data_IF_212777619191
#
_entry.id   IF_212777619191
#
_cell.length_a   1.000
_cell.length_b   1.000
_cell.length_c   1.000
_cell.angle_alpha   90.00
_cell.angle_beta   90.00
_cell.angle_gamma   90.00
#
_symmetry.space_group_name_H-M   'P 1'
#
loop_
_entity.id
_entity.type
_entity.pdbx_description
1 polymer ?
#
# COMPACT_ATOMS: atom_id res chain seq x y z
N UNK A 1 9.50 9.03 26.13
CA UNK A 1 10.21 10.29 25.09
C UNK A 1 8.95 10.72 24.18
N UNK A 2 8.11 11.87 23.82
CA UNK A 2 7.57 11.94 22.92
C UNK A 2 8.21 11.90 20.99
N UNK A 3 7.33 12.00 20.33
CA UNK A 3 8.30 12.10 19.27
C UNK A 3 9.49 12.67 19.31
N UNK A 4 10.61 12.29 18.22
CA UNK A 4 11.55 13.00 18.56
C UNK A 4 12.05 13.61 17.19
N UNK A 5 12.09 14.95 16.42
CA UNK A 5 12.08 15.34 15.61
C UNK A 5 13.99 14.77 14.82
N UNK A 6 14.94 14.56 15.89
CA UNK A 6 16.19 14.60 15.97
C UNK A 6 16.03 13.03 14.93
N UNK A 7 15.18 11.84 15.29
CA UNK A 7 15.53 10.69 14.58
C UNK A 7 15.67 10.62 13.12
N UNK A 8 15.40 11.91 12.00
CA UNK A 8 15.37 11.91 10.69
C UNK A 8 17.03 11.25 10.11
N UNK A 9 16.45 10.25 9.32
CA UNK A 9 18.15 9.66 8.58
C UNK A 9 18.04 8.32 9.75
N UNK A 10 17.63 7.90 10.85
CA UNK A 10 17.72 6.66 11.36
C UNK A 10 17.31 5.59 11.01
N UNK A 11 17.94 4.40 10.79
CA UNK A 11 17.91 2.85 10.40
C UNK A 11 17.92 2.06 11.32
N UNK A 12 17.05 1.17 11.03
CA UNK A 12 16.94 0.23 11.43
C UNK A 12 18.61 -0.87 10.66
N UNK A 13 18.73 -2.07 11.69
CA UNK A 13 19.73 -2.91 11.22
C UNK A 13 19.00 -3.73 10.51
N UNK A 14 20.06 -3.85 8.92
CA UNK A 14 19.32 -5.17 7.90
C UNK A 14 18.00 -6.38 8.82
N UNK A 15 17.32 -6.45 7.57
CA UNK A 15 16.63 -7.91 8.12
C UNK A 15 15.77 -8.45 7.14
N UNK A 16 16.55 -9.75 6.98
CA UNK A 16 16.27 -10.73 6.43
C UNK A 16 14.20 -11.03 6.26
N UNK A 17 14.06 -10.55 4.86
CA UNK A 17 12.54 -11.06 4.48
C UNK A 17 12.74 -12.08 3.88
N UNK A 18 12.04 -13.46 3.98
CA UNK A 18 12.15 -14.58 3.24
C UNK A 18 10.44 -15.02 2.56
N UNK A 19 10.16 -14.79 1.83
CA UNK A 19 9.02 -15.56 1.36
C UNK A 19 9.03 -17.13 0.27
N UNK A 20 7.94 -17.82 -0.10
CA UNK A 20 7.49 -18.48 -1.08
C UNK A 20 6.14 -18.47 -1.78
N UNK A 21 6.63 -19.07 -2.88
CA UNK A 21 5.62 -19.13 -3.68
C UNK A 21 4.01 -18.99 -3.30
N UNK A 22 3.63 -19.22 -2.02
CA UNK A 22 2.97 -19.53 -1.35
C UNK A 22 2.08 -18.47 -0.59
N UNK A 23 3.02 -17.71 -0.20
CA UNK A 23 2.90 -16.56 0.34
C UNK A 23 2.69 -15.76 -1.15
N UNK A 24 3.43 -15.19 -1.86
CA UNK A 24 2.70 -14.57 -2.91
C UNK A 24 1.52 -15.10 -3.56
N UNK A 25 0.76 -15.99 -3.57
CA UNK A 25 -0.46 -16.49 -4.11
C UNK A 25 -1.65 -16.31 -3.02
N UNK A 26 -1.08 -16.25 -1.70
CA UNK A 26 -1.65 -16.25 -0.64
C UNK A 26 -2.36 -14.03 -0.78
N UNK A 27 -0.88 -13.90 -0.75
CA UNK A 27 -1.56 -12.36 -0.87
C UNK A 27 -2.09 -11.73 -2.28
N UNK A 28 -1.81 -12.38 -3.57
CA UNK A 28 -2.76 -12.30 -4.54
C UNK A 28 -4.46 -12.32 -4.20
N UNK A 29 -4.70 -13.42 -3.82
CA UNK A 29 -5.61 -14.05 -3.39
C UNK A 29 -6.42 -13.10 -2.17
N UNK A 30 -5.39 -12.65 -1.29
CA UNK A 30 -5.54 -11.25 -0.11
C UNK A 30 -6.16 -10.24 -0.92
N UNK A 31 -6.03 -9.62 -1.88
CA UNK A 31 -6.26 -8.50 -2.71
C UNK A 31 -6.91 -8.70 -4.03
N UNK A 32 -7.90 -9.95 -4.03
CA UNK A 32 -8.97 -10.37 -4.41
C UNK A 32 -8.65 -10.83 -5.66
N UNK A 33 -7.73 -11.46 -5.93
CA UNK A 33 -7.22 -12.44 -7.33
C UNK A 33 -8.17 -13.34 -6.78
N UNK A 34 -8.37 -13.95 -7.96
CA UNK A 34 -9.78 -15.30 -8.45
C UNK A 34 -9.35 -15.86 -9.74
N UNK A 35 -10.34 -16.86 -9.88
CA UNK A 35 -10.08 -18.14 -10.77
C UNK A 35 -9.70 -17.55 -12.81
N UNK A 36 -9.84 -15.98 -12.71
CA UNK A 36 -9.37 -15.64 -14.10
C UNK A 36 -7.94 -15.04 -13.88
N UNK A 37 -7.90 -14.90 -12.75
CA UNK A 37 -6.15 -14.38 -12.73
C UNK A 37 -5.24 -15.54 -11.96
N UNK A 38 -5.40 -16.65 -13.11
CA UNK A 38 -4.10 -17.48 -13.22
C UNK A 38 -2.59 -17.87 -12.79
N UNK A 39 -1.94 -16.25 -13.44
CA UNK A 39 -0.93 -15.91 -13.11
C UNK A 39 -0.39 -15.55 -11.66
N UNK A 40 -1.31 -14.97 -11.01
CA UNK A 40 -1.24 -14.65 -9.66
C UNK A 40 -1.70 -15.48 -8.58
N UNK A 41 -2.57 -16.62 -8.99
CA UNK A 41 -3.57 -17.73 -8.29
C UNK A 41 -2.84 -18.80 -8.34
N UNK A 42 -1.83 -19.35 -9.28
CA UNK A 42 -1.94 -20.60 -9.23
C UNK A 42 -0.03 -20.72 -9.59
N UNK A 43 0.12 -21.76 -9.35
CA UNK A 43 1.94 -22.30 -9.65
C UNK A 43 2.05 -23.01 -10.55
N UNK A 44 1.28 -23.93 -11.20
CA UNK A 44 0.84 -25.13 -11.97
C UNK A 44 0.32 -24.91 -13.58
N UNK A 45 -0.54 -23.84 -13.38
CA UNK A 45 -1.72 -23.63 -14.51
C UNK A 45 -0.69 -23.75 -15.70
N UNK A 46 -1.62 -24.44 -17.03
CA UNK A 46 -0.77 -24.85 -18.37
C UNK A 46 -0.16 -23.74 -18.95
N UNK A 47 0.86 -23.49 -19.45
CA UNK A 47 1.47 -22.24 -20.36
C UNK A 47 1.12 -20.96 -19.55
N UNK A 48 0.97 -21.18 -18.48
CA UNK A 48 0.93 -19.57 -17.78
C UNK A 48 1.84 -19.90 -16.26
N UNK A 49 3.19 -19.33 -16.36
CA UNK A 49 4.14 -19.09 -15.66
C UNK A 49 3.81 -18.41 -14.81
N UNK A 50 3.70 -18.66 -12.70
CA UNK A 50 3.28 -17.69 -11.86
C UNK A 50 4.20 -16.55 -11.83
N UNK A 51 3.88 -15.76 -11.56
CA UNK A 51 3.99 -13.95 -11.57
C UNK A 51 3.78 -13.33 -10.08
N UNK A 52 4.32 -12.18 -10.07
CA UNK A 52 4.08 -11.87 -7.94
C UNK A 52 3.91 -10.29 -8.64
N UNK A 53 2.47 -10.04 -7.96
CA UNK A 53 1.42 -8.09 -8.17
C UNK A 53 2.87 -7.47 -7.02
N UNK A 54 3.24 -6.81 -8.47
CA UNK A 54 4.61 -5.06 -7.58
C UNK A 54 3.93 -4.73 -6.47
N UNK A 55 2.95 -4.93 -5.98
CA UNK A 55 2.01 -4.64 -4.64
C UNK A 55 2.34 -5.54 -3.76
N UNK A 56 2.82 -6.44 -3.75
CA UNK A 56 3.15 -7.64 -2.51
C UNK A 56 4.66 -7.00 -2.03
N UNK A 57 5.60 -6.23 -3.15
CA UNK A 57 6.58 -5.08 -2.12
C UNK A 57 6.16 -4.91 -0.66
N UNK A 58 5.27 -3.89 -0.76
CA UNK A 58 4.48 -3.69 0.46
C UNK A 58 4.58 -4.53 1.76
N UNK A 59 4.60 -5.76 1.73
CA UNK A 59 4.82 -6.43 2.64
C UNK A 59 6.33 -7.29 2.61
N UNK A 60 7.09 -7.48 1.30
CA UNK A 60 8.64 -7.99 1.20
C UNK A 60 9.68 -6.78 1.38
N UNK A 61 8.90 -5.83 1.63
CA UNK A 61 9.85 -4.94 1.95
C UNK A 61 9.15 -3.39 2.88
N UNK A 62 8.37 -3.65 3.70
CA UNK A 62 7.96 -2.48 4.97
C UNK A 62 8.65 -1.75 5.69
N UNK A 63 8.94 -0.48 5.49
CA UNK A 63 9.48 0.47 6.25
C UNK A 63 9.30 0.41 7.65
N UNK A 64 7.88 0.37 8.56
CA UNK A 64 7.55 0.20 9.25
C UNK A 64 8.06 0.10 10.75
N UNK A 65 9.20 -1.10 11.04
CA UNK A 65 10.05 -1.14 11.67
C UNK A 65 11.35 0.06 12.32
N UNK A 66 11.11 1.10 11.11
CA UNK A 66 11.92 2.26 11.33
C UNK A 66 11.06 3.53 12.47
N UNK A 67 9.71 3.02 12.41
CA UNK A 67 8.95 3.73 13.48
C UNK A 67 9.63 3.36 14.89
N UNK A 68 9.67 2.43 15.71
CA UNK A 68 10.72 2.30 17.07
C UNK A 68 11.52 3.46 17.10
N UNK A 69 12.03 3.79 15.81
CA UNK A 69 13.15 4.83 16.14
C UNK A 69 12.69 6.15 16.68
N UNK A 70 11.47 6.67 16.55
CA UNK A 70 11.04 7.79 16.32
C UNK A 70 10.79 8.54 17.71
N UNK A 71 10.77 7.61 18.94
CA UNK A 71 10.40 7.55 20.23
C UNK A 71 9.13 7.49 20.28
N UNK A 72 8.39 7.94 21.40
CA UNK A 72 6.84 7.16 22.34
C UNK A 72 5.81 7.87 21.51
N UNK A 73 4.70 6.67 21.18
CA UNK A 73 3.25 7.53 20.90
C UNK A 73 2.01 6.55 20.60
N UNK A 74 0.99 6.75 20.78
CA UNK A 74 0.08 5.97 20.49
C UNK A 74 -0.02 5.04 19.47
N UNK A 75 -0.02 4.05 19.81
CA UNK A 75 -0.32 3.47 17.91
C UNK A 75 -1.87 3.49 17.56
N UNK A 76 -2.52 3.03 18.20
CA UNK A 76 -4.17 3.54 18.11
C UNK A 76 -4.26 4.94 17.06
N UNK A 77 -3.79 5.85 17.38
CA UNK A 77 -4.07 6.80 16.70
C UNK A 77 -3.32 7.03 15.17
N UNK A 78 -2.35 5.58 14.60
CA UNK A 78 -1.61 5.40 13.67
C UNK A 78 -2.73 5.64 12.55
N UNK A 79 -2.82 6.50 11.54
CA UNK A 79 -3.68 6.26 10.40
C UNK A 79 -2.31 6.00 8.93
N UNK A 80 -2.36 5.05 8.42
CA UNK A 80 -1.80 4.66 6.83
C UNK A 80 -2.31 6.00 6.09
N UNK A 81 -1.39 7.11 5.57
CA UNK A 81 -1.56 7.98 4.95
C UNK A 81 -1.42 8.10 3.38
N UNK A 82 0.12 7.71 3.10
CA UNK A 82 0.10 7.42 1.63
C UNK A 82 0.88 6.21 1.55
N UNK A 83 0.84 5.54 0.23
CA UNK A 83 1.79 4.06 -0.34
C UNK A 83 2.83 4.39 -1.43
N UNK A 84 3.67 4.59 -1.38
CA UNK A 84 5.09 4.36 -2.69
C UNK A 84 5.74 3.49 -2.95
N UNK A 85 5.49 2.54 -3.85
CA UNK A 85 6.14 1.56 -4.46
C UNK A 85 7.42 1.85 -5.95
N UNK A 86 8.30 1.44 -5.52
CA UNK A 86 9.09 1.54 -6.92
C UNK A 86 10.17 0.07 -6.73
N UNK A 87 9.83 -0.36 -7.67
CA UNK A 87 10.77 -2.00 -8.28
C UNK A 87 12.06 -1.17 -9.52
N UNK A 88 12.66 -2.06 -9.53
CA UNK A 88 14.04 -1.95 -10.00
C UNK A 88 14.01 -3.28 -10.53
N UNK A 89 13.84 -4.10 -9.92
CA UNK A 89 13.53 -5.86 -10.95
C UNK A 89 12.40 -6.26 -10.31
N UNK A 90 11.55 -7.28 -11.28
CA UNK A 90 10.41 -8.27 -10.88
C UNK A 90 11.02 -8.87 -9.53
N UNK A 91 9.60 -8.94 -8.57
CA UNK A 91 9.92 -10.13 -7.61
C UNK A 91 9.52 -11.20 -8.25
N UNK A 92 10.75 -12.32 -7.58
CA UNK A 92 10.33 -13.68 -7.67
C UNK A 92 9.29 -14.37 -7.15
N UNK A 93 8.27 -15.03 -7.61
CA UNK A 93 7.31 -16.10 -6.52
C UNK A 93 8.17 -16.68 -4.85
N UNK A 94 8.98 -17.28 -5.61
CA UNK A 94 9.73 -17.10 -3.86
C UNK A 94 11.13 -16.59 -3.75
N UNK A 95 11.93 -15.64 -2.53
CA UNK A 95 12.70 -15.21 -2.98
C UNK A 95 13.12 -14.81 -1.09
N UNK A 96 14.20 -13.54 -1.71
CA UNK A 96 14.47 -13.04 -0.03
C UNK A 96 15.34 -11.95 -0.25
N UNK A 97 14.97 -10.71 0.45
CA UNK A 97 15.32 -8.98 0.74
C UNK A 97 16.09 -9.04 1.83
N UNK A 98 17.07 -8.08 2.02
CA UNK A 98 17.65 -7.56 3.13
C UNK A 98 17.30 -6.41 3.01
N UNK A 99 16.28 -6.09 4.09
CA UNK A 99 15.51 -4.82 4.31
C UNK A 99 15.99 -3.85 5.58
N UNK A 100 15.86 -2.71 4.81
CA UNK A 100 16.62 -1.71 5.89
C UNK A 100 15.73 -0.53 5.99
N UNK A 101 15.00 -0.45 7.03
CA UNK A 101 14.14 0.85 7.29
C UNK A 101 14.70 2.09 7.77
N UNK A 102 14.17 3.48 7.32
CA UNK A 102 14.72 4.74 7.32
C UNK A 102 13.26 5.50 7.66
N UNK A 103 13.70 6.21 8.86
CA UNK A 103 12.92 7.49 8.90
C UNK A 103 13.30 8.47 8.56
N UNK A 104 12.93 8.81 6.95
CA UNK A 104 12.88 9.69 5.79
C UNK A 104 12.19 11.18 6.22
N UNK A 105 11.46 11.02 7.01
CA UNK A 105 10.80 12.60 7.64
C UNK A 105 9.75 12.75 8.60
N UNK A 106 10.22 13.46 9.51
CA UNK A 106 9.32 13.87 10.41
C UNK A 106 8.41 15.38 10.88
N UNK A 107 7.23 15.43 10.51
CA UNK A 107 6.80 16.64 10.08
C UNK A 107 5.57 17.10 11.58
N UNK A 108 5.83 18.21 12.35
CA UNK A 108 5.34 18.70 13.25
C UNK A 108 3.86 19.20 12.72
N UNK A 109 2.87 18.93 12.78
CA UNK A 109 1.08 20.24 12.45
C UNK A 109 1.05 20.82 13.50
N UNK A 110 1.75 20.77 14.61
CA UNK A 110 1.79 21.82 15.89
C UNK A 110 0.73 21.38 16.81
N UNK A 111 1.01 22.18 18.00
CA UNK A 111 0.28 21.54 19.36
C UNK A 111 -1.69 20.92 18.95
N UNK A 112 -1.95 19.83 19.40
CA UNK A 112 -3.02 19.33 18.88
C UNK A 112 -3.40 18.96 17.78
N UNK A 113 -2.74 19.14 16.80
CA UNK A 113 -2.86 18.35 15.61
C UNK A 113 -1.58 17.43 15.18
N UNK A 114 -1.95 17.20 14.34
CA UNK A 114 -0.81 15.45 13.76
C UNK A 114 0.46 15.44 13.61
N UNK A 115 0.93 14.19 13.83
CA UNK A 115 2.31 14.28 13.39
C UNK A 115 2.19 13.44 12.13
N UNK A 116 3.02 14.24 11.60
CA UNK A 116 3.28 12.85 9.85
C UNK A 116 4.73 12.39 9.84
N UNK A 117 4.69 11.38 9.19
CA UNK A 117 6.23 10.79 9.49
C UNK A 117 6.35 9.81 8.47
N UNK A 118 7.36 9.75 7.41
CA UNK A 118 7.94 9.23 6.45
C UNK A 118 8.73 8.23 7.04
N UNK A 119 8.40 6.72 6.45
CA UNK A 119 9.17 5.53 6.29
C UNK A 119 9.62 5.12 5.50
N UNK A 120 10.86 5.22 4.73
CA UNK A 120 11.22 4.56 3.57
C UNK A 120 11.99 3.23 3.88
N UNK A 121 11.89 2.33 2.88
CA UNK A 121 12.37 1.21 3.27
C UNK A 121 13.13 0.59 1.78
N UNK A 122 14.43 -0.22 1.74
CA UNK A 122 15.23 -0.60 1.19
C UNK A 122 15.27 -1.81 0.73
N UNK A 123 15.09 -2.42 -0.15
CA UNK A 123 14.89 -3.90 -0.28
C UNK A 123 16.14 -4.95 -1.28
N UNK A 124 17.16 -5.46 -1.08
CA UNK A 124 18.31 -5.41 -1.33
C UNK A 124 18.23 -7.03 -1.56
N UNK A 125 18.51 -7.33 -2.53
CA UNK A 125 19.27 -8.75 -2.60
C UNK A 125 20.61 -9.25 -2.01
N UNK A 126 20.40 -10.07 -1.17
CA UNK A 126 21.44 -10.24 -0.26
C UNK A 126 22.33 -10.92 -0.89
N UNK A 127 22.19 -12.11 -2.12
CA UNK A 127 23.16 -12.51 -2.73
C UNK A 127 24.08 -11.78 -3.77
N UNK A 128 23.52 -10.83 -4.57
CA UNK A 128 24.35 -9.90 -5.39
C UNK A 128 24.17 -8.49 -4.65
N UNK A 129 24.19 -8.03 -3.72
CA UNK A 129 23.87 -6.49 -3.42
C UNK A 129 22.90 -5.28 -4.00
N UNK A 130 22.62 -5.77 -5.26
CA UNK A 130 21.57 -4.85 -6.02
C UNK A 130 20.26 -5.09 -5.17
N UNK A 131 19.88 -3.31 -5.21
CA UNK A 131 18.30 -3.10 -5.22
C UNK A 131 17.29 -3.56 -6.08
N UNK A 132 16.70 -3.91 -5.54
CA UNK A 132 15.23 -4.78 -5.89
C UNK A 132 14.01 -4.03 -5.65
N UNK A 133 13.94 -3.22 -4.71
CA UNK A 133 12.40 -2.28 -4.39
C UNK A 133 13.23 -1.28 -3.22
N UNK A 134 12.21 -0.20 -3.34
CA UNK A 134 12.19 0.92 -2.49
C UNK A 134 10.27 0.89 -2.27
N UNK A 135 10.45 1.04 -0.64
CA UNK A 135 8.81 2.20 -0.78
C UNK A 135 8.74 2.51 0.55
N UNK A 136 8.04 3.72 0.29
CA UNK A 136 7.94 4.99 1.25
C UNK A 136 5.98 5.08 1.23
N UNK A 137 6.17 4.98 3.36
CA UNK A 137 4.94 4.88 3.82
C UNK A 137 4.56 6.00 4.20
N UNK A 138 3.76 6.94 4.61
CA UNK A 138 3.30 7.79 5.85
C UNK A 138 2.69 7.72 6.66
N UNK A 139 3.01 8.09 7.24
CA UNK A 139 2.16 7.45 8.66
C UNK A 139 1.67 9.08 9.52
N UNK A 140 0.44 8.99 9.76
CA UNK A 140 -0.23 9.99 10.07
C UNK A 140 -0.81 9.52 11.91
N UNK A 141 -0.02 10.13 12.16
CA UNK A 141 -0.27 10.18 14.26
C UNK A 141 -1.07 11.47 14.21
N UNK A 142 -2.67 10.86 14.69
CA UNK A 142 -3.19 11.80 14.90
C UNK A 142 -3.14 12.18 16.27
N UNK A 143 -3.42 13.44 16.92
CA UNK A 143 -2.81 14.47 18.09
C UNK A 143 -1.63 14.75 18.23
N UNK A 144 -0.47 14.25 17.92
CA UNK A 144 0.55 13.46 18.49
C UNK A 144 1.84 15.11 18.23
N UNK A 145 1.33 15.90 17.36
CA UNK A 145 1.71 17.37 17.19
C UNK A 145 2.36 17.71 18.15
N UNK A 146 3.37 19.30 18.12
CA UNK A 146 3.48 20.13 19.44
C UNK A 146 5.30 19.68 20.23
N UNK A 147 5.67 19.06 18.90
CA UNK A 147 6.85 18.16 19.98
C UNK A 147 7.95 19.10 19.60
N UNK A 148 7.79 20.10 18.54
CA UNK A 148 8.61 21.35 17.79
C UNK A 148 9.84 20.99 16.77
N UNK A 149 9.57 20.03 15.80
CA UNK A 149 9.31 19.41 14.64
C UNK A 149 9.31 20.51 13.90
N UNK A 150 9.78 20.50 12.48
CA UNK A 150 9.60 21.26 11.11
C UNK A 150 7.92 20.95 10.47
N UNK A 151 7.18 21.93 10.24
CA UNK A 151 6.04 21.88 9.99
C UNK A 151 5.88 20.73 8.19
N UNK A 152 7.07 20.41 7.66
CA UNK A 152 7.09 20.15 6.37
C UNK A 152 6.29 20.71 5.36
N UNK A 153 5.99 20.00 4.56
CA UNK A 153 5.50 20.62 2.87
C UNK A 153 5.24 18.90 2.26
N UNK A 154 3.67 18.90 2.37
CA UNK A 154 3.05 17.91 1.71
C UNK A 154 3.44 18.23 0.12
N UNK A 155 4.25 17.10 -0.53
CA UNK A 155 4.43 17.02 -2.33
C UNK A 155 2.74 17.38 -2.79
N UNK A 156 3.44 18.29 -3.82
CA UNK A 156 2.10 18.63 -5.22
C UNK A 156 2.04 17.11 -5.76
N UNK A 157 0.63 17.31 -5.75
CA UNK A 157 -0.74 16.47 -5.70
C UNK A 157 -0.43 16.47 -7.53
N UNK A 158 -0.34 15.05 -8.06
CA UNK A 158 -0.17 15.05 -9.32
C UNK A 158 -1.78 15.69 -10.50
N UNK A 159 -1.63 16.12 -11.14
CA UNK A 159 -2.65 16.72 -12.05
C UNK A 159 -3.65 15.70 -12.35
N UNK A 160 -4.73 15.82 -12.58
CA UNK A 160 -5.66 14.75 -13.13
C UNK A 160 -6.36 15.57 -13.89
N UNK A 161 -6.52 15.10 -15.67
CA UNK A 161 -6.89 15.76 -16.70
C UNK A 161 -8.07 16.12 -16.48
N UNK A 162 -8.60 17.02 -16.62
CA UNK A 162 -9.97 17.47 -17.17
C UNK A 162 -11.37 16.73 -18.41
N UNK A 163 -10.68 15.81 -18.58
CA UNK A 163 -11.07 14.37 -19.72
C UNK A 163 -11.61 13.43 -19.08
N UNK A 164 -12.58 12.61 -19.08
CA UNK A 164 -13.01 11.74 -19.08
C UNK A 164 -11.35 10.53 -19.02
N UNK A 165 -11.36 9.19 -17.24
CA UNK A 165 -10.90 8.39 -17.73
C UNK A 165 -10.11 7.88 -18.92
N UNK A 166 -9.43 7.33 -19.39
CA UNK A 166 -8.82 6.18 -20.50
C UNK A 166 -9.63 5.03 -20.33
N UNK A 167 -9.78 4.82 -18.66
CA UNK A 167 -10.32 3.23 -18.58
C UNK A 167 -11.07 3.17 -17.08
N UNK A 168 -11.87 2.50 -16.66
CA UNK A 168 -12.25 2.16 -15.08
C UNK A 168 -12.61 0.97 -15.48
N UNK A 169 -11.68 0.65 -14.44
CA UNK A 169 -11.61 -1.13 -13.46
C UNK A 169 -12.41 -0.90 -12.17
N UNK A 170 -13.35 -1.50 -12.15
CA UNK A 170 -14.59 -2.05 -11.06
C UNK A 170 -14.22 -3.63 -10.89
N UNK A 171 -13.68 -3.50 -9.66
CA UNK A 171 -13.24 -4.92 -8.82
C UNK A 171 -14.14 -4.88 -7.49
N UNK A 172 -15.11 -5.53 -7.33
CA UNK A 172 -15.49 -6.49 -5.88
C UNK A 172 -14.80 -7.12 -4.61
N UNK A 173 -14.38 -6.25 -3.65
CA UNK A 173 -14.14 -6.79 -2.42
C UNK A 173 -14.92 -8.25 -1.80
N UNK A 174 -14.54 -8.76 -1.21
CA UNK A 174 -15.57 -9.87 -0.47
C UNK A 174 -15.43 -9.63 1.13
N UNK A 175 -17.04 -10.10 1.38
CA UNK A 175 -16.83 -9.86 2.51
C UNK A 175 -16.15 -10.21 4.07
N UNK A 176 -15.16 -11.17 3.47
CA UNK A 176 -14.37 -11.87 4.32
C UNK A 176 -12.59 -11.33 3.80
N UNK A 177 -12.95 -10.56 2.58
CA UNK A 177 -11.64 -10.18 1.98
C UNK A 177 -10.61 -9.20 3.21
N UNK A 178 -10.66 -9.30 4.18
CA UNK A 178 -9.96 -8.67 5.57
C UNK A 178 -9.06 -9.56 5.89
N UNK A 179 -10.20 -10.77 6.30
CA UNK A 179 -9.85 -12.57 6.73
C UNK A 179 -8.62 -12.84 5.83
N UNK A 180 -8.86 -12.69 4.73
CA UNK A 180 -7.72 -13.59 3.96
C UNK A 180 -6.37 -12.56 3.90
N UNK A 181 -6.53 -11.87 3.58
CA UNK A 181 -5.36 -10.37 3.29
C UNK A 181 -4.28 -10.11 4.59
N UNK A 182 -5.15 -10.36 5.88
CA UNK A 182 -4.62 -10.32 7.06
C UNK A 182 -3.21 -11.03 7.43
N UNK A 183 -3.30 -12.46 6.24
CA UNK A 183 -2.68 -14.06 6.42
C UNK A 183 -1.36 -13.15 6.06
N UNK A 184 -1.41 -12.45 5.13
CA UNK A 184 0.34 -11.85 4.60
C UNK A 184 0.92 -10.94 5.26
N UNK A 185 0.16 -10.43 7.15
CA UNK A 185 1.60 -10.18 8.05
C UNK A 185 0.52 -8.83 9.15
N UNK A 186 -0.46 -8.55 8.26
CA UNK A 186 -1.05 -7.15 9.25
C UNK A 186 -2.14 -7.82 9.99
N UNK A 187 -1.74 -8.27 11.40
CA UNK A 187 -3.02 -8.78 12.01
C UNK A 187 -3.68 -7.49 13.23
N UNK A 188 -3.51 -6.46 12.87
CA UNK A 188 -4.72 -5.45 13.86
C UNK A 188 -6.09 -5.54 13.22
N UNK A 189 -6.30 -5.96 14.89
CA UNK A 189 -7.70 -6.11 15.27
C UNK A 189 -8.61 -5.19 14.30
N UNK A 190 -8.31 -3.93 14.01
CA UNK A 190 -9.43 -2.79 13.43
C UNK A 190 -9.81 -3.69 12.04
N UNK A 191 -9.53 -4.73 11.29
CA UNK A 191 -9.47 -5.09 10.23
C UNK A 191 -10.31 -6.85 10.53
N UNK A 192 -10.18 -6.56 11.90
CA UNK A 192 -11.55 -8.19 12.15
C UNK A 192 -11.90 -8.33 13.34
N UNK A 193 -12.26 -7.75 14.48
CA UNK A 193 -12.54 -7.53 15.45
C UNK A 193 -13.82 -6.51 15.54
N UNK A 194 -14.69 -7.08 15.52
CA UNK A 194 -16.21 -5.90 15.54
C UNK A 194 -16.44 -4.49 16.63
N UNK A 195 -15.99 -5.76 18.12
CA UNK A 195 -15.51 -4.70 19.29
C UNK A 195 -14.29 -3.64 19.37
N UNK A 196 -13.45 -3.94 18.32
CA UNK A 196 -11.98 -3.03 18.74
C UNK A 196 -12.27 -1.83 17.39
N UNK A 197 -12.95 -2.18 16.31
CA UNK A 197 -13.74 -1.56 15.65
C UNK A 197 -15.03 -0.51 16.01
N UNK A 198 -15.26 -0.96 16.54
CA UNK A 198 -16.69 0.17 17.24
C UNK A 198 -15.89 0.86 18.05
N UNK A 199 -15.97 0.33 19.35
CA UNK A 199 -15.46 0.71 20.44
C UNK A 199 -14.12 2.04 20.48
N UNK A 200 -13.08 1.51 20.12
CA UNK A 200 -11.84 1.87 20.08
C UNK A 200 -11.59 3.00 18.69
N UNK A 201 -11.89 2.25 17.46
CA UNK A 201 -11.45 3.12 16.72
C UNK A 201 -12.81 4.37 16.06
N UNK A 202 -13.85 4.02 16.33
CA UNK A 202 -15.20 4.08 15.87
C UNK A 202 -15.42 4.20 14.69
N UNK A 203 -15.76 3.01 14.08
CA UNK A 203 -15.82 2.08 12.60
C UNK A 203 -17.38 1.75 12.90
N UNK A 204 -18.34 1.73 12.43
CA UNK A 204 -19.42 0.71 12.45
C UNK A 204 -19.31 -0.62 12.35
N UNK A 205 -18.31 -0.73 11.59
CA UNK A 205 -17.83 -2.54 11.11
C UNK A 205 -16.40 -2.59 11.14
N UNK A 206 -15.36 -3.54 11.06
CA UNK A 206 -14.32 -3.74 10.87
C UNK A 206 -13.87 -3.01 9.46
N UNK A 207 -12.84 -2.19 9.01
CA UNK A 207 -12.95 -1.89 7.94
C UNK A 207 -11.23 -2.59 7.05
N UNK A 208 -11.38 -2.35 5.69
CA UNK A 208 -10.48 -3.00 5.07
C UNK A 208 -9.27 -2.55 5.14
N UNK A 209 -8.25 -3.27 5.08
CA UNK A 209 -6.79 -2.84 5.52
C UNK A 209 -6.70 -1.95 3.95
N UNK A 210 -5.88 -0.40 4.63
CA UNK A 210 -5.63 0.01 2.91
C UNK A 210 -4.73 -0.62 2.29
N UNK A 211 -3.76 -1.19 2.41
CA UNK A 211 -2.77 -1.80 1.95
C UNK A 211 -3.31 -2.64 1.27
N UNK A 212 -4.45 -3.49 1.20
CA UNK A 212 -5.31 -4.33 0.65
C UNK A 212 -6.22 -3.43 -0.52
N UNK A 213 -6.05 -1.99 -0.22
CA UNK A 213 -7.43 -1.26 -1.07
C UNK A 213 -6.38 -1.41 -2.30
N UNK A 214 -4.84 -0.82 -2.19
CA UNK A 214 -3.81 -0.27 -2.84
C UNK A 214 -3.69 -1.48 -3.67
N UNK A 215 -3.37 -2.74 -2.86
CA UNK A 215 -3.27 -3.98 -3.58
C UNK A 215 -4.31 -4.14 -4.87
N UNK A 216 -5.42 -3.82 -4.21
CA UNK A 216 -6.82 -4.17 -5.54
C UNK A 216 -6.80 -2.97 -6.36
N UNK A 217 -6.61 -1.73 -6.43
CA UNK A 217 -6.30 -0.87 -7.06
C UNK A 217 -4.96 -1.27 -8.09
N UNK A 218 -3.99 -1.98 -7.52
CA UNK A 218 -2.37 -2.07 -8.23
C UNK A 218 -2.90 -3.43 -9.09
N UNK A 219 -4.19 -4.36 -8.29
CA UNK A 219 -4.37 -5.45 -9.59
C UNK A 219 -5.32 -4.72 -11.01
N UNK A 220 -6.09 -3.68 -10.78
CA UNK A 220 -6.63 -3.00 -11.84
C UNK A 220 -5.62 -2.65 -12.71
N UNK A 221 -4.55 -1.66 -12.23
CA UNK A 221 -3.38 -0.88 -13.33
C UNK A 221 -2.74 -1.83 -13.47
N UNK A 222 -2.45 -3.34 -13.90
CA UNK A 222 -1.20 -4.63 -14.00
C UNK A 222 -2.17 -4.77 -14.90
N UNK A 223 -3.58 -4.95 -14.41
CA UNK A 223 -4.44 -5.56 -16.07
C UNK A 223 -4.78 -4.62 -17.42
N UNK A 224 -5.12 -3.19 -16.56
CA UNK A 224 -4.88 -2.46 -18.08
C UNK A 224 -3.90 -1.90 -18.66
N UNK A 225 -3.03 -1.40 -17.82
CA UNK A 225 -1.40 -1.10 -18.33
C UNK A 225 -0.04 -1.81 -18.23
N UNK A 226 -0.75 -3.29 -18.00
CA UNK A 226 0.96 -3.84 -18.12
C UNK A 226 -0.16 -5.34 -19.19
N UNK A 227 -1.57 -5.00 -19.41
CA UNK A 227 -1.90 -6.06 -20.51
C UNK A 227 -1.66 -7.39 -19.59
N UNK A 228 -1.96 -7.57 -18.05
CA UNK A 228 -1.86 -8.60 -17.20
C UNK A 228 -0.38 -9.39 -16.93
N UNK A 229 0.63 -8.55 -17.81
CA UNK A 229 1.74 -8.82 -17.29
C UNK A 229 2.74 -8.16 -16.51
N UNK A 230 2.63 -8.40 -14.87
CA UNK A 230 3.21 -7.70 -13.40
C UNK A 230 4.50 -6.83 -13.89
N UNK A 231 5.47 -7.74 -14.64
CA UNK A 231 6.94 -6.82 -14.75
C UNK A 231 6.48 -5.71 -15.24
N UNK A 232 5.73 -5.17 -16.33
CA UNK A 232 5.65 -3.87 -16.60
C UNK A 232 5.59 -2.72 -15.91
N UNK A 233 4.53 -3.24 -14.48
CA UNK A 233 4.63 -2.01 -13.74
C UNK A 233 5.91 -2.31 -13.04
N UNK A 234 6.22 -0.41 -12.96
CA UNK A 234 7.35 -0.65 -12.00
C UNK A 234 7.52 0.11 -10.52
N UNK A 235 6.63 1.30 -10.80
CA UNK A 235 5.88 1.99 -9.43
C UNK A 235 4.94 2.59 -9.54
N UNK A 236 4.10 2.45 -8.00
CA UNK A 236 2.86 2.85 -7.93
C UNK A 236 2.46 3.79 -6.73
N UNK A 237 1.86 4.89 -6.49
CA UNK A 237 2.14 5.59 -5.36
C UNK A 237 0.54 5.87 -5.33
N UNK A 238 0.08 6.41 -4.45
CA UNK A 238 -1.29 6.84 -3.45
C UNK A 238 -0.59 7.34 -2.16
N UNK A 239 -2.47 8.44 -1.94
CA UNK A 239 -2.73 8.31 -1.26
C UNK A 239 -3.91 7.95 -0.36
N UNK A 240 -3.85 7.49 0.53
CA UNK A 240 -5.45 7.38 1.40
C UNK A 240 -6.68 8.06 1.77
N UNK A 241 -7.82 8.11 1.78
CA UNK A 241 -8.77 9.06 1.48
C UNK A 241 -9.80 9.02 2.95
N UNK A 242 -10.11 7.47 2.35
CA UNK A 242 -11.25 7.20 3.36
C UNK A 242 -11.18 5.63 2.91
N UNK A 243 -11.83 5.50 4.49
CA UNK A 243 -11.93 3.80 4.90
C UNK A 243 -12.72 3.08 3.66
N UNK A 244 -12.27 1.70 3.43
CA UNK A 244 -12.99 0.89 2.79
C UNK A 244 -13.65 -0.65 3.57
N UNK A 245 -14.81 -0.72 3.57
CA UNK A 245 -15.53 -2.03 4.10
C UNK A 245 -15.53 -2.78 3.35
N UNK A 246 -15.21 -3.84 3.97
CA UNK A 246 -15.38 -5.19 3.40
C UNK A 246 -16.62 -5.95 2.51
N UNK A 247 -16.51 -6.17 1.47
CA UNK A 247 -17.90 -6.28 0.39
C UNK A 247 -17.89 -5.04 -0.51
N UNK A 248 -17.13 -4.05 -0.57
CA UNK A 248 -17.63 -2.89 -1.18
C UNK A 248 -16.86 -3.22 -2.44
N UNK A 249 -16.95 -2.87 -3.57
CA UNK A 249 -16.74 -2.45 -5.24
C UNK A 249 -15.72 -1.56 -4.83
N UNK A 250 -14.79 -1.69 -5.96
CA UNK A 250 -13.22 -0.68 -5.80
C UNK A 250 -13.01 -0.21 -7.69
N UNK A 251 -13.70 0.90 -7.84
CA UNK A 251 -13.84 1.26 -9.06
C UNK A 251 -12.23 2.46 -9.53
N UNK A 252 -11.46 2.04 -10.23
CA UNK A 252 -10.27 2.46 -10.16
C UNK A 252 -10.48 3.58 -11.86
N UNK A 253 -10.36 4.74 -11.58
CA UNK A 253 -10.47 5.31 -12.68
C UNK A 253 -8.97 5.59 -13.35
N UNK A 254 -8.16 5.67 -14.43
CA UNK A 254 -6.97 5.57 -14.82
C UNK A 254 -6.93 6.46 -16.05
N UNK A 255 -6.09 7.72 -15.89
CA UNK A 255 -5.74 8.55 -17.47
C UNK A 255 -4.36 8.54 -17.83
N UNK A 256 -4.13 7.92 -18.69
CA UNK A 256 -2.90 8.11 -19.02
C UNK A 256 -2.07 8.95 -19.74
N UNK A 257 -1.18 9.45 -19.13
CA UNK A 257 -0.71 11.20 -19.31
C UNK A 257 0.18 11.50 -20.48
N UNK A 258 1.46 10.31 -20.33
CA UNK A 258 2.59 10.55 -20.93
C UNK A 258 3.27 8.94 -21.35
N UNK A 259 3.70 8.44 -22.31
CA UNK A 259 4.10 7.13 -22.91
C UNK A 259 4.95 6.88 -20.96
N UNK A 260 4.18 5.48 -20.73
CA UNK A 260 4.73 4.80 -19.54
C UNK A 260 4.12 5.91 -18.35
N UNK A 261 3.69 6.07 -18.25
CA UNK A 261 3.10 7.15 -17.30
C UNK A 261 1.52 7.60 -16.93
N UNK A 262 0.60 7.01 -15.64
CA UNK A 262 -0.28 7.08 -16.13
C UNK A 262 -1.01 8.17 -14.19
N UNK A 263 -1.94 8.66 -13.78
CA UNK A 263 -2.68 8.75 -13.14
C UNK A 263 -3.82 7.99 -13.24
N UNK A 264 -4.04 7.70 -11.35
CA UNK A 264 -5.52 7.24 -11.18
C UNK A 264 -6.01 7.80 -9.76
N UNK A 265 -7.39 7.61 -9.39
CA UNK A 265 -8.35 7.54 -8.45
C UNK A 265 -9.10 6.17 -7.92
N UNK A 266 -9.05 6.28 -6.88
CA UNK A 266 -9.92 4.92 -7.05
C UNK A 266 -11.04 5.11 -5.94
N UNK A 267 -12.39 5.02 -6.25
CA UNK A 267 -13.54 4.65 -5.87
C UNK A 267 -14.23 3.90 -4.95
N UNK A 268 -14.81 3.50 -3.68
CA UNK A 268 -15.15 2.38 -3.06
C UNK A 268 -17.14 2.88 -3.02
N UNK A 269 -18.15 1.59 -3.42
CA UNK A 269 -19.40 2.06 -3.64
C UNK A 269 -19.54 0.93 -2.86
N UNK A 270 -21.43 0.20 -2.25
CA UNK A 270 -21.73 -0.31 -2.18
C UNK A 270 -21.75 -1.04 -3.27
N UNK A 271 -22.63 -2.66 -3.48
CA UNK A 271 -22.86 -3.06 -4.89
C UNK A 271 -23.80 -2.81 -5.32
N UNK A 272 -24.73 -1.80 -4.77
CA UNK A 272 -25.68 -1.02 -5.28
C UNK A 272 -25.26 0.36 -5.83
N UNK A 273 -24.37 0.47 -5.77
CA UNK A 273 -23.57 1.86 -5.57
C UNK A 273 -23.72 2.89 -5.39
N UNK A 274 -24.73 2.65 -4.39
CA UNK A 274 -24.48 4.01 -2.68
C UNK A 274 -23.33 4.10 -2.03
N UNK A 275 -23.43 5.00 -1.31
CA UNK A 275 -22.40 5.26 -0.73
C UNK A 275 -20.63 5.85 -1.51
N UNK A 276 -20.90 5.39 -2.29
CA UNK A 276 -19.26 6.21 -3.75
C UNK A 276 -18.73 7.21 -2.80
N UNK A 277 -17.38 7.11 -2.38
CA UNK A 277 -16.71 7.86 -2.14
C UNK A 277 -15.15 7.87 -2.81
N UNK A 278 -13.99 8.48 -2.68
CA UNK A 278 -12.80 8.36 -3.24
C UNK A 278 -11.78 7.67 -2.25
N UNK A 279 -11.18 6.91 -2.10
CA UNK A 279 -10.30 5.89 -1.19
C UNK A 279 -9.00 6.20 -1.19
N UNK A 280 -8.55 6.09 -2.70
CA UNK A 280 -7.12 6.40 -3.20
C UNK A 280 -6.93 7.45 -4.08
N UNK A 281 -6.62 8.84 -3.55
CA UNK A 281 -6.13 10.04 -4.36
C UNK A 281 -4.66 10.05 -4.80
N UNK A 282 -4.76 10.90 -5.30
CA UNK A 282 -2.95 11.53 -6.20
C UNK A 282 -2.61 10.57 -6.51
N UNK A 283 -3.17 9.39 -7.49
CA UNK A 283 -2.39 7.98 -7.69
C UNK A 283 -1.42 8.42 -9.22
N UNK A 284 -0.45 7.93 -8.76
CA UNK A 284 0.89 7.69 -9.73
C UNK A 284 0.82 6.41 -10.39
N UNK A 285 1.08 5.71 -11.54
CA UNK A 285 2.22 4.50 -11.88
C UNK A 285 2.95 5.14 -13.08
N UNK A 286 4.08 3.95 -13.17
CA UNK A 286 5.28 3.90 -13.74
C UNK A 286 5.04 2.54 -13.95
N UNK A 287 4.75 2.73 -16.02
CA UNK A 287 4.75 1.18 -16.70
C UNK A 287 5.70 1.06 -17.95
N UNK A 288 6.00 0.22 -18.45
CA UNK A 288 6.31 -0.31 -19.63
C UNK A 288 5.31 -0.96 -20.62
N UNK A 289 5.17 -0.16 -22.08
CA UNK A 289 4.07 -0.86 -23.37
C UNK A 289 4.25 -2.06 -23.71
#
# INVERSE_FOLDING_TARGET
MPIDPNAIGATTDPQIFEWTDRDTLLYALGVGAGTDDLAFTTENSHDIPQQVLPTYSVIACTGFAAAGKIGSFNFAMLLHGSQQIRLFEPLPSAGKLSVVGEVADIQDKGEGKNAVVMLKATGTNPDTGKVVAETMATAVIRGEGGFGGQPGQRPAAPEIPDREPDSQIALPTREDQALIYRLSGDRNPLHSDPWFARELAGFPKPILHGLCTYGVAGRALVGELGGGDATKVSAIASRFTSPVFPGETLTTAIWRTEPGHAVFRTEAANPDGSNARLVLDDGVVEYTD
#
